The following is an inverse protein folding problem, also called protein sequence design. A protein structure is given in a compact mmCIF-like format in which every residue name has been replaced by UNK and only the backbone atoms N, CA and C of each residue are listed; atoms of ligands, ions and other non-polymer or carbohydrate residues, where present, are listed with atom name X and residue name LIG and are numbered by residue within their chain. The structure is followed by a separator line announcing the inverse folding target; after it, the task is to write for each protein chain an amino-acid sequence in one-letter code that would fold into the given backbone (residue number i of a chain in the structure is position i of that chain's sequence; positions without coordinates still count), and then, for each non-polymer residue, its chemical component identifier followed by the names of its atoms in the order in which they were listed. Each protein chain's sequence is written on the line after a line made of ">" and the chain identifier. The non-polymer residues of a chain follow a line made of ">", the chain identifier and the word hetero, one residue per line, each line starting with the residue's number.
data_IF_508125878131
#
_entry.id   IF_508125878131
#
_cell.length_a   1.000
_cell.length_b   1.000
_cell.length_c   1.000
_cell.angle_alpha   90.00
_cell.angle_beta   90.00
_cell.angle_gamma   90.00
#
_symmetry.space_group_name_H-M   'P 1'
#
loop_
_entity.id
_entity.type
_entity.pdbx_description
1 polymer ?
#
# COMPACT_ATOMS: atom_id res chain seq x y z
N UNK A 1 -6.27 -54.95 -6.34
CA UNK A 1 -7.55 -53.45 -6.69
C UNK A 1 -6.24 -52.65 -5.62
N UNK A 2 -6.24 -51.09 -6.31
CA UNK A 2 -5.48 -50.22 -4.99
C UNK A 2 -6.48 -49.31 -4.93
N UNK A 3 -6.61 -49.10 -3.91
CA UNK A 3 -7.14 -48.34 -3.35
C UNK A 3 -6.90 -46.57 -3.47
N UNK A 4 -8.20 -46.21 -3.69
CA UNK A 4 -7.92 -44.46 -4.11
C UNK A 4 -7.97 -43.95 -3.24
N UNK A 5 -6.74 -43.07 -2.73
CA UNK A 5 -6.03 -42.08 -1.39
C UNK A 5 -7.67 -41.47 -1.06
N UNK A 6 -8.00 -41.28 -0.13
CA UNK A 6 -9.04 -40.87 0.42
C UNK A 6 -8.70 -39.68 1.48
N UNK A 7 -8.92 -38.42 0.93
CA UNK A 7 -8.45 -36.90 1.64
C UNK A 7 -9.44 -36.69 2.58
N UNK A 8 -9.12 -36.40 3.76
CA UNK A 8 -9.72 -36.54 5.40
C UNK A 8 -9.88 -34.71 5.28
N UNK A 9 -11.11 -34.39 5.01
CA UNK A 9 -11.37 -32.68 5.43
C UNK A 9 -11.38 -32.56 6.63
N UNK A 10 -10.15 -31.61 7.48
CA UNK A 10 -10.32 -31.62 9.22
C UNK A 10 -11.78 -31.06 9.49
N UNK A 11 -11.94 -31.07 10.40
CA UNK A 11 -13.54 -30.65 11.41
C UNK A 11 -12.94 -28.68 11.37
N UNK A 12 -13.09 -27.97 11.40
CA UNK A 12 -12.26 -26.62 11.52
C UNK A 12 -12.33 -26.33 13.00
N UNK A 13 -11.39 -26.52 13.31
CA UNK A 13 -11.15 -25.78 15.15
C UNK A 13 -11.97 -24.58 15.15
N UNK A 14 -11.99 -24.39 16.16
CA UNK A 14 -12.74 -22.58 16.65
C UNK A 14 -11.91 -21.64 16.23
N UNK A 15 -9.84 -22.21 16.65
CA UNK A 15 -9.15 -21.39 16.22
C UNK A 15 -9.04 -20.96 14.68
N UNK A 16 -8.94 -22.18 13.76
CA UNK A 16 -8.81 -21.44 12.83
C UNK A 16 -10.43 -20.67 12.31
N UNK A 17 -11.22 -21.30 12.77
CA UNK A 17 -12.57 -19.81 12.21
C UNK A 17 -12.72 -18.86 12.58
N UNK A 18 -12.13 -18.75 13.98
CA UNK A 18 -11.56 -16.97 14.64
C UNK A 18 -10.40 -16.33 13.53
N UNK A 19 -9.50 -17.08 13.00
CA UNK A 19 -8.15 -16.74 12.37
C UNK A 19 -9.39 -15.87 11.31
N UNK A 20 -9.72 -17.17 10.06
CA UNK A 20 -10.46 -17.00 8.76
C UNK A 20 -11.04 -15.56 9.17
N UNK A 21 -12.39 -15.76 10.45
CA UNK A 21 -12.78 -14.15 10.06
C UNK A 21 -11.85 -12.89 10.97
N UNK A 22 -10.57 -13.17 11.57
CA UNK A 22 -9.46 -12.10 11.33
C UNK A 22 -8.98 -11.72 10.10
N UNK A 23 -8.99 -12.34 9.42
CA UNK A 23 -8.42 -12.31 8.20
C UNK A 23 -9.47 -11.82 6.86
N UNK A 24 -10.20 -12.12 7.52
CA UNK A 24 -11.33 -11.54 6.16
C UNK A 24 -11.83 -9.88 6.87
N UNK A 25 -12.16 -9.58 7.82
CA UNK A 25 -12.11 -8.24 8.34
C UNK A 25 -10.63 -7.17 8.29
N UNK A 26 -10.06 -7.96 8.46
CA UNK A 26 -8.67 -7.08 8.24
C UNK A 26 -8.57 -7.27 6.66
N UNK A 27 -8.73 -8.06 5.81
CA UNK A 27 -8.02 -7.99 4.53
C UNK A 27 -8.76 -6.46 3.67
N UNK A 28 -9.84 -5.98 4.01
CA UNK A 28 -10.17 -4.61 3.57
C UNK A 28 -9.43 -3.45 3.70
N UNK A 29 -8.43 -3.64 5.36
CA UNK A 29 -7.79 -2.57 5.52
C UNK A 29 -6.64 -2.58 5.05
N UNK A 30 -6.01 -3.82 5.04
CA UNK A 30 -4.71 -4.35 4.18
C UNK A 30 -4.30 -3.75 2.67
N UNK A 31 -5.66 -3.73 1.68
CA UNK A 31 -5.77 -3.01 0.39
C UNK A 31 -6.13 -1.52 0.52
N UNK A 32 -6.76 -0.82 1.39
CA UNK A 32 -6.91 0.13 1.61
C UNK A 32 -5.19 0.92 2.32
N UNK A 33 -4.43 0.29 3.05
CA UNK A 33 -3.64 0.86 3.97
C UNK A 33 -3.00 0.49 2.67
N UNK A 34 -2.57 -0.69 1.50
CA UNK A 34 -1.69 -0.36 0.68
C UNK A 34 -2.18 0.77 -0.77
N UNK A 35 -3.03 1.36 -0.93
CA UNK A 35 -4.05 2.56 -1.78
C UNK A 35 -3.21 3.71 -1.21
N UNK A 36 -3.60 3.87 0.30
CA UNK A 36 -3.04 4.95 0.86
C UNK A 36 -1.67 5.15 0.78
N UNK A 37 -0.90 4.38 1.18
CA UNK A 37 0.89 4.29 1.00
C UNK A 37 1.18 4.78 -0.53
N UNK A 38 0.29 3.68 -1.55
CA UNK A 38 0.71 4.16 -2.80
C UNK A 38 0.65 5.61 -3.22
N UNK A 39 -0.89 6.53 -3.07
CA UNK A 39 -1.04 7.76 -3.09
C UNK A 39 -0.24 8.50 -2.35
N UNK A 40 0.04 8.32 -1.07
CA UNK A 40 0.99 8.89 -0.25
C UNK A 40 2.77 8.79 -1.39
N UNK A 41 3.28 7.89 -1.66
CA UNK A 41 4.27 8.20 -2.22
C UNK A 41 3.84 8.77 -3.66
N UNK A 42 3.03 8.91 -4.28
CA UNK A 42 2.60 9.67 -5.12
C UNK A 42 3.14 11.12 -5.33
N UNK A 43 2.28 11.62 -4.34
CA UNK A 43 2.11 12.92 -3.46
C UNK A 43 3.73 13.28 -3.27
N UNK A 44 4.24 12.46 -2.29
CA UNK A 44 5.48 13.18 -2.15
C UNK A 44 6.49 13.01 -2.99
N UNK A 45 6.17 12.32 -3.86
CA UNK A 45 7.16 12.54 -5.35
C UNK A 45 6.73 14.28 -6.13
N UNK A 46 5.24 14.28 -5.88
CA UNK A 46 4.85 15.68 -6.75
C UNK A 46 5.20 16.34 -5.97
N UNK A 47 5.14 16.79 -4.81
CA UNK A 47 5.74 17.78 -3.93
C UNK A 47 7.09 18.35 -3.95
N UNK A 48 7.88 17.08 -4.32
CA UNK A 48 9.25 16.67 -4.19
C UNK A 48 9.98 17.60 -5.84
N UNK A 49 9.16 17.58 -6.17
CA UNK A 49 8.95 18.03 -8.12
C UNK A 49 8.83 19.41 -7.68
N UNK A 50 7.69 20.06 -7.35
CA UNK A 50 6.81 21.41 -6.84
C UNK A 50 7.86 21.81 -6.06
N UNK A 51 8.50 21.46 -5.21
CA UNK A 51 9.67 21.93 -4.31
C UNK A 51 11.03 22.93 -5.01
N UNK A 52 11.65 21.67 -6.22
CA UNK A 52 12.74 22.21 -7.16
C UNK A 52 12.29 22.95 -8.11
N UNK A 53 10.78 22.75 -8.27
CA UNK A 53 10.48 23.84 -9.48
C UNK A 53 10.72 25.40 -8.79
N UNK A 54 10.02 25.32 -7.33
CA UNK A 54 9.68 26.69 -6.98
C UNK A 54 10.64 27.32 -6.77
N UNK A 55 12.15 26.49 -6.07
CA UNK A 55 13.32 27.09 -5.90
C UNK A 55 14.24 27.33 -7.34
N UNK A 56 13.96 26.58 -8.56
CA UNK A 56 14.47 27.23 -9.73
C UNK A 56 13.96 28.77 -10.01
N UNK A 57 12.40 28.85 -9.94
CA UNK A 57 12.20 29.92 -10.26
C UNK A 57 12.51 31.25 -9.46
N UNK A 58 12.23 30.63 -8.10
CA UNK A 58 12.86 31.65 -7.26
C UNK A 58 14.64 31.91 -7.25
N UNK A 59 15.31 31.13 -7.74
CA UNK A 59 16.51 31.05 -7.87
C UNK A 59 16.50 32.60 -9.41
N UNK A 60 16.21 32.29 -10.64
CA UNK A 60 16.22 32.88 -11.80
C UNK A 60 15.19 34.71 -11.73
N UNK A 61 14.76 34.40 -10.32
CA UNK A 61 13.97 35.84 -10.17
C UNK A 61 15.21 36.93 -9.45
N UNK A 62 15.88 36.13 -8.54
CA UNK A 62 16.68 36.50 -7.65
C UNK A 62 17.78 37.11 -8.93
N UNK A 63 18.08 36.16 -9.75
CA UNK A 63 19.66 36.82 -10.54
C UNK A 63 19.18 37.83 -11.49
N UNK A 64 17.98 37.69 -11.81
CA UNK A 64 16.94 38.70 -13.03
C UNK A 64 17.69 39.88 -12.21
N UNK A 65 16.58 40.13 -11.06
CA UNK A 65 17.06 41.34 -9.78
C UNK A 65 18.48 41.96 -9.85
N UNK A 66 19.50 40.94 -9.76
CA UNK A 66 20.80 41.08 -9.52
C UNK A 66 21.89 41.16 -10.44
N UNK A 67 21.52 41.15 -11.98
CA UNK A 67 21.85 41.73 -13.08
C UNK A 67 21.62 42.71 -13.88
#
# INVERSE_FOLDING_TARGET
>A
MQAAPVHATPIPSITGALRAVESLLMSSGQRTARRNAWTSVLEDRRRAKDRVEVERVLEAAVASRTS
#
